data_IF_126579025671
#
_entry.id   IF_126579025671
#
_cell.length_a   1.000
_cell.length_b   1.000
_cell.length_c   1.000
_cell.angle_alpha   90.00
_cell.angle_beta   90.00
_cell.angle_gamma   90.00
#
_symmetry.space_group_name_H-M   'P 1'
#
loop_
_entity.id
_entity.type
_entity.pdbx_description
1 polymer ?
#
# COMPACT_ATOMS: atom_id res chain seq x y z
N UNK A 1 24.96 5.16 8.43
CA UNK A 1 23.65 4.62 9.80
C UNK A 1 22.85 3.94 8.66
N UNK A 2 22.31 2.95 9.40
CA UNK A 2 21.20 1.87 8.71
C UNK A 2 19.73 3.35 8.86
N UNK A 3 19.50 2.95 7.48
CA UNK A 3 17.86 3.66 7.29
C UNK A 3 16.97 2.58 7.55
N UNK A 4 16.11 3.28 8.56
CA UNK A 4 14.65 2.75 9.77
C UNK A 4 14.06 2.84 8.78
N UNK A 5 13.31 2.20 7.46
CA UNK A 5 12.07 2.59 6.88
C UNK A 5 11.53 1.41 7.79
N UNK A 6 10.06 1.87 7.25
CA UNK A 6 9.27 0.77 8.16
C UNK A 6 9.38 -0.61 7.17
N UNK A 7 9.28 -0.68 5.62
CA UNK A 7 9.29 -1.51 4.94
C UNK A 7 10.67 -1.01 3.96
N UNK A 8 11.69 -2.11 3.97
CA UNK A 8 12.86 -2.36 3.51
C UNK A 8 12.62 -2.26 1.63
N UNK A 9 13.15 -2.33 0.60
CA UNK A 9 13.46 -1.96 -0.65
C UNK A 9 13.25 -3.78 -0.63
N UNK A 10 14.16 -4.16 -0.14
CA UNK A 10 14.56 -5.68 -0.01
C UNK A 10 13.34 -6.51 -0.34
N UNK A 11 12.39 -6.09 0.90
CA UNK A 11 11.07 -6.70 0.88
C UNK A 11 9.98 -6.43 0.04
N UNK A 12 10.05 -5.12 -0.04
CA UNK A 12 9.06 -4.91 -1.39
C UNK A 12 9.20 -5.70 -2.56
N UNK A 13 10.65 -5.83 -2.95
CA UNK A 13 11.34 -6.57 -4.49
C UNK A 13 10.72 -8.11 -4.15
N UNK A 14 11.03 -8.48 -3.19
CA UNK A 14 10.46 -9.69 -2.96
C UNK A 14 9.34 -10.31 -2.97
N UNK A 15 8.49 -9.13 -2.29
CA UNK A 15 7.13 -9.76 -2.70
C UNK A 15 6.52 -9.22 -4.03
N UNK A 16 7.56 -8.59 -4.97
CA UNK A 16 7.11 -8.21 -5.69
C UNK A 16 5.75 -7.11 -6.52
N UNK A 17 5.98 -6.19 -5.46
CA UNK A 17 5.48 -4.70 -5.44
C UNK A 17 6.20 -3.83 -6.80
N UNK A 18 6.64 -4.28 -7.23
CA UNK A 18 7.32 -3.21 -8.09
C UNK A 18 6.49 -3.68 -9.59
N UNK A 19 5.60 -4.59 -9.37
CA UNK A 19 5.32 -4.67 -10.75
C UNK A 19 3.68 -4.08 -10.62
N UNK A 20 3.72 -3.13 -11.65
CA UNK A 20 2.62 -2.26 -12.10
C UNK A 20 1.23 -3.18 -12.91
N UNK A 21 0.55 -1.60 -13.05
CA UNK A 21 -0.54 -2.39 -14.48
C UNK A 21 0.21 -2.64 -16.01
N UNK A 22 -0.29 -3.54 -16.78
CA UNK A 22 0.19 -3.22 -18.07
C UNK A 22 0.19 -2.03 -18.66
N UNK A 23 0.66 -1.42 -19.85
CA UNK A 23 0.60 -0.09 -20.41
C UNK A 23 -0.89 0.22 -20.37
N UNK A 24 -1.73 -1.01 -21.28
CA UNK A 24 -2.74 -0.31 -21.80
C UNK A 24 -3.52 0.50 -20.85
N UNK A 25 -3.14 0.56 -19.33
CA UNK A 25 -4.07 1.07 -18.04
C UNK A 25 -3.11 1.61 -17.95
N UNK A 26 -2.59 2.62 -18.71
CA UNK A 26 -1.95 4.02 -18.20
C UNK A 26 -2.86 4.55 -17.56
N UNK A 27 -2.48 5.36 -16.41
CA UNK A 27 -3.16 6.76 -15.89
C UNK A 27 -1.78 7.42 -15.87
N UNK A 28 -2.07 9.07 -16.26
CA UNK A 28 -1.11 9.81 -16.34
C UNK A 28 -0.58 10.39 -15.20
N UNK A 29 -1.73 10.08 -13.76
CA UNK A 29 -0.84 10.86 -12.02
C UNK A 29 -0.25 9.58 -11.94
N UNK A 30 0.10 8.39 -12.21
CA UNK A 30 0.86 7.64 -12.00
C UNK A 30 2.35 7.83 -12.52
N UNK A 31 2.53 8.48 -13.26
CA UNK A 31 3.60 8.96 -13.87
C UNK A 31 4.99 9.31 -13.11
N UNK A 32 5.15 10.55 -12.27
CA UNK A 32 5.78 10.24 -11.27
C UNK A 32 6.43 9.16 -10.82
N UNK A 33 5.44 8.21 -10.30
CA UNK A 33 5.77 6.98 -9.77
C UNK A 33 6.42 5.63 -10.23
N UNK A 34 6.34 6.14 -11.85
CA UNK A 34 6.94 4.93 -12.37
C UNK A 34 8.19 5.10 -13.03
N UNK A 35 9.26 4.21 -12.62
CA UNK A 35 10.51 4.17 -12.85
C UNK A 35 10.21 3.73 -14.04
N UNK A 36 9.99 2.80 -15.09
CA UNK A 36 10.27 2.33 -16.56
C UNK A 36 9.08 1.50 -16.62
N UNK A 37 9.27 1.01 -17.95
CA UNK A 37 8.36 -0.20 -18.81
C UNK A 37 9.15 -1.25 -19.20
N UNK A 38 8.89 -2.09 -19.10
CA UNK A 38 9.09 -3.58 -19.23
C UNK A 38 8.68 -4.53 -19.78
N UNK A 39 8.61 -4.98 -20.69
CA UNK A 39 7.31 -6.35 -21.70
C UNK A 39 6.04 -5.82 -21.36
N UNK A 40 6.00 -4.80 -21.73
CA UNK A 40 4.28 -3.92 -21.91
C UNK A 40 3.72 -3.86 -20.00
N UNK A 41 4.81 -3.69 -19.31
CA UNK A 41 4.19 -3.55 -18.31
C UNK A 41 5.27 -2.27 -16.78
N UNK A 42 4.47 -1.38 -16.54
CA UNK A 42 5.10 -0.84 -15.66
C UNK A 42 5.55 -0.97 -14.48
N UNK A 43 7.02 -0.70 -14.56
CA UNK A 43 7.38 -0.53 -13.04
C UNK A 43 7.47 0.43 -12.07
N UNK A 44 7.36 0.04 -11.35
CA UNK A 44 6.70 1.52 -10.08
C UNK A 44 8.47 1.32 -9.61
N UNK A 45 8.45 2.84 -9.14
CA UNK A 45 9.87 3.24 -8.23
C UNK A 45 10.06 3.19 -6.99
N UNK A 46 9.92 1.69 -6.31
CA UNK A 46 10.26 1.47 -4.93
C UNK A 46 11.00 2.65 -4.25
N UNK A 47 11.72 3.23 -4.73
CA UNK A 47 12.13 4.71 -3.31
C UNK A 47 11.16 5.32 -3.30
N UNK A 48 10.19 5.98 -4.52
CA UNK A 48 9.18 6.46 -3.78
C UNK A 48 8.20 5.86 -2.57
N UNK A 49 7.95 4.52 -3.53
CA UNK A 49 7.45 3.40 -2.41
C UNK A 49 7.58 3.59 -0.74
N UNK A 50 8.47 3.18 -0.51
CA UNK A 50 9.67 3.16 0.33
C UNK A 50 9.18 4.55 1.16
N UNK A 51 9.35 5.59 0.76
CA UNK A 51 9.11 7.30 1.49
C UNK A 51 7.69 7.25 1.62
N UNK A 52 6.83 6.97 0.94
CA UNK A 52 5.26 6.96 0.94
C UNK A 52 4.58 5.72 1.95
N UNK A 53 5.22 5.31 2.33
CA UNK A 53 5.06 3.93 3.03
C UNK A 53 5.27 4.47 4.48
N UNK A 54 6.18 5.64 4.37
CA UNK A 54 6.78 5.73 5.68
C UNK A 54 5.53 7.01 6.01
N UNK A 55 5.27 8.04 5.51
CA UNK A 55 4.09 8.38 5.52
C UNK A 55 3.36 8.16 5.73
N UNK A 56 3.01 7.33 5.08
CA UNK A 56 1.54 6.78 5.55
C UNK A 56 1.42 6.01 6.82
N UNK A 57 2.65 5.13 7.44
CA UNK A 57 2.79 5.07 8.41
C UNK A 57 2.61 5.85 9.66
N UNK A 58 3.38 7.21 9.36
CA UNK A 58 3.43 8.15 10.65
C UNK A 58 1.59 8.54 10.67
N UNK A 59 1.19 8.94 9.85
CA UNK A 59 -0.06 9.34 9.93
C UNK A 59 -1.27 8.76 10.47
N UNK A 60 -0.60 7.15 10.01
CA UNK A 60 -2.15 6.34 10.60
C UNK A 60 -1.50 5.76 11.93
N UNK A 61 -0.17 6.15 12.36
CA UNK A 61 0.52 6.10 13.92
C UNK A 61 -0.54 7.31 14.47
N UNK A 62 -0.37 7.98 14.16
CA UNK A 62 -1.24 9.82 14.67
C UNK A 62 -2.62 9.34 15.04
N UNK A 63 -3.03 8.58 13.93
CA UNK A 63 -4.48 8.78 13.93
C UNK A 63 -5.00 7.81 14.74
N UNK A 64 -4.61 6.45 15.21
CA UNK A 64 -4.62 5.31 16.02
C UNK A 64 -4.23 5.97 17.49
N UNK A 65 -3.17 6.78 17.64
CA UNK A 65 -2.61 7.47 18.89
C UNK A 65 -3.70 8.59 19.34
N UNK A 66 -4.72 9.06 18.84
CA UNK A 66 -5.51 9.87 19.33
C UNK A 66 -6.96 9.54 19.57
N UNK A 67 -6.79 7.93 19.41
CA UNK A 67 -8.16 7.52 19.41
C UNK A 67 -9.09 6.97 18.56
N UNK A 68 -8.44 7.53 17.12
CA UNK A 68 -9.11 6.89 16.19
C UNK A 68 -9.35 5.80 15.56
N UNK A 69 -10.03 5.07 14.77
CA UNK A 69 -10.10 4.33 14.12
C UNK A 69 -9.89 3.89 12.69
N UNK A 70 -9.33 2.43 12.53
CA UNK A 70 -8.51 2.48 10.76
C UNK A 70 -9.50 1.20 9.87
N UNK A 71 -10.08 2.02 9.08
CA UNK A 71 -10.86 0.78 8.29
C UNK A 71 -9.85 0.61 7.34
N UNK A 72 -9.94 -0.78 6.88
CA UNK A 72 -9.31 -2.29 6.51
C UNK A 72 -10.19 -2.18 5.49
N UNK A 73 -9.56 -1.90 4.17
CA UNK A 73 -10.62 -2.25 3.38
C UNK A 73 -9.78 -3.39 2.20
N UNK A 74 -10.52 -4.57 2.06
CA UNK A 74 -9.85 -5.34 1.16
C UNK A 74 -11.12 -6.25 0.09
N UNK A 75 -10.39 -5.93 -1.04
CA UNK A 75 -11.46 -5.64 -2.11
C UNK A 75 -11.05 -6.87 -3.21
N UNK A 76 -10.05 -6.88 -3.17
CA UNK A 76 -9.21 -7.96 -3.69
C UNK A 76 -9.20 -8.92 -3.50
N UNK A 77 -9.62 -10.70 -3.74
CA UNK A 77 -10.21 -11.73 -3.26
C UNK A 77 -8.80 -12.07 -2.59
N UNK A 78 -7.71 -11.67 -3.48
CA UNK A 78 -5.89 -12.57 -2.96
C UNK A 78 -5.55 -11.81 -2.14
N UNK A 79 -6.04 -10.22 -1.60
CA UNK A 79 -5.93 -9.98 -0.28
C UNK A 79 -5.98 -9.64 0.50
N UNK A 80 -7.85 -10.13 0.41
CA UNK A 80 -8.75 -10.10 1.78
C UNK A 80 -7.92 -10.98 3.12
N UNK A 81 -7.64 -12.11 3.23
CA UNK A 81 -7.28 -13.01 4.12
C UNK A 81 -6.35 -12.07 5.12
N UNK A 82 -5.34 -11.64 4.50
CA UNK A 82 -4.46 -11.10 4.98
C UNK A 82 -5.06 -9.12 5.56
N UNK A 83 -5.71 -8.92 5.00
CA UNK A 83 -6.06 -7.47 5.16
C UNK A 83 -6.63 -8.01 6.36
N UNK A 84 -7.90 -8.99 6.34
CA UNK A 84 -8.95 -9.19 7.34
C UNK A 84 -7.93 -9.31 9.32
N UNK A 85 -7.27 -10.29 8.74
CA UNK A 85 -6.18 -10.66 9.77
C UNK A 85 -5.66 -9.62 10.60
N UNK A 86 -5.01 -9.09 10.08
CA UNK A 86 -4.03 -7.57 9.98
C UNK A 86 -5.28 -6.84 11.16
N UNK A 87 -6.07 -6.30 10.81
CA UNK A 87 -7.47 -5.79 10.49
C UNK A 87 -7.97 -6.07 12.74
N UNK A 88 -7.83 -7.44 12.35
CA UNK A 88 -8.68 -8.28 13.65
C UNK A 88 -7.33 -8.43 14.66
N UNK A 89 -6.11 -8.39 14.30
CA UNK A 89 -4.91 -8.28 15.28
C UNK A 89 -4.76 -6.54 15.78
N UNK A 90 -5.30 -5.81 15.15
CA UNK A 90 -4.88 -4.21 15.69
C UNK A 90 -6.69 -3.96 16.34
N UNK A 91 -6.01 -2.95 17.66
CA UNK A 91 -7.10 -2.56 18.38
C UNK A 91 -7.90 -1.40 17.52
N UNK A 92 -7.28 -0.96 17.02
CA UNK A 92 -7.99 0.45 16.37
C UNK A 92 -8.65 0.05 14.67
N UNK A 93 -7.98 -1.50 14.07
CA UNK A 93 -8.62 -1.47 12.76
C UNK A 93 -10.22 -2.28 12.68
N UNK A 94 -10.60 -2.13 12.06
CA UNK A 94 -11.80 -2.57 11.74
C UNK A 94 -11.99 -3.14 9.99
N UNK A 95 -12.61 -3.70 9.83
CA UNK A 95 -12.14 -4.39 8.21
C UNK A 95 -13.73 -4.32 8.03
N UNK A 96 -13.44 -4.19 6.33
CA UNK A 96 -14.92 -4.12 5.50
C UNK A 96 -14.03 -5.00 4.14
N UNK A 97 -14.75 -5.55 3.29
CA UNK A 97 -14.20 -6.33 2.09
C UNK A 97 -15.17 -5.51 0.90
N UNK A 98 -15.56 -4.70 0.93
CA UNK A 98 -16.26 -3.35 -0.26
C UNK A 98 -16.12 -2.08 0.43
N UNK A 99 -15.46 -1.31 -0.37
CA UNK A 99 -15.80 0.59 -0.01
C UNK A 99 -17.17 0.65 0.56
N UNK A 100 -16.97 1.42 1.66
CA UNK A 100 -17.77 2.22 1.86
C UNK A 100 -19.17 2.82 0.95
N UNK A 101 -20.29 3.02 1.14
CA UNK A 101 -21.09 3.39 0.33
C UNK A 101 -21.14 4.88 0.59
N UNK A 102 -20.98 5.87 -0.11
CA UNK A 102 -21.72 7.12 0.16
C UNK A 102 -22.90 7.73 -0.28
N UNK A 103 -23.97 7.94 0.73
CA UNK A 103 -25.11 8.44 0.58
C UNK A 103 -25.16 9.77 -0.75
#
# INVERSE_FOLDING_TARGET
>A
MANQNVVSMKALLEAGVHFGHQTRRWNPKMAPYIYTERNGIYIIDLQKTVKKLDEAYNYVKEVAAEGGDILFVGTKKQAQESIRDEAQRSLAGRYADQLPHHP
#
